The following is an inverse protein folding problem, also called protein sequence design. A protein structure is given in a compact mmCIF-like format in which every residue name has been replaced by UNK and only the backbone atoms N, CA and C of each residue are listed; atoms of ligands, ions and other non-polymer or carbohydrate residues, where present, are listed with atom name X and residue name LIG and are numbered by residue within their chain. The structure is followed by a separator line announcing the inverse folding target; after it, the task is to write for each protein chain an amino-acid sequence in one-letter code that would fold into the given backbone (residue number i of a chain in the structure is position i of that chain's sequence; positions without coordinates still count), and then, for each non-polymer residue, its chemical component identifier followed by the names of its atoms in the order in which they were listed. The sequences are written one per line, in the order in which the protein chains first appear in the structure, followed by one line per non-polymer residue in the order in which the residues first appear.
data_IF_731635212826
#
_entry.id   IF_731635212826
#
_cell.length_a   1.000
_cell.length_b   1.000
_cell.length_c   1.000
_cell.angle_alpha   90.00
_cell.angle_beta   90.00
_cell.angle_gamma   90.00
#
_symmetry.space_group_name_H-M   'P 1'
#
loop_
_entity.id
_entity.type
_entity.pdbx_description
1 polymer ?
#
# COMPACT_ATOMS: atom_id res chain seq x y z
N UNK A 1 21.71 7.08 -25.07
CA UNK A 1 21.04 5.79 -24.52
C UNK A 1 21.17 6.06 -23.22
N UNK A 2 20.00 6.57 -22.89
CA UNK A 2 19.45 7.19 -21.43
C UNK A 2 19.92 6.08 -20.18
N UNK A 3 20.79 6.06 -19.49
CA UNK A 3 20.97 4.58 -18.61
C UNK A 3 20.01 5.15 -17.75
N UNK A 4 18.83 4.73 -17.33
CA UNK A 4 17.77 4.68 -16.49
C UNK A 4 17.67 3.68 -15.06
N UNK A 5 18.88 3.20 -15.20
CA UNK A 5 19.21 2.18 -13.43
C UNK A 5 19.73 3.18 -12.92
N UNK A 6 20.23 4.36 -13.09
CA UNK A 6 20.50 5.55 -12.01
C UNK A 6 19.69 6.46 -12.05
N UNK A 7 18.01 6.40 -12.36
CA UNK A 7 17.65 7.68 -11.53
C UNK A 7 16.74 6.27 -10.01
N UNK A 8 16.78 7.23 -9.08
CA UNK A 8 16.23 6.21 -7.70
C UNK A 8 14.92 6.21 -8.46
N UNK A 9 14.78 4.64 -7.93
CA UNK A 9 13.58 3.32 -8.50
C UNK A 9 12.45 4.31 -6.95
N UNK A 10 12.69 5.10 -6.03
CA UNK A 10 11.80 5.56 -5.13
C UNK A 10 11.47 3.86 -4.01
N UNK A 11 12.04 2.87 -4.38
CA UNK A 11 11.61 2.11 -3.58
C UNK A 11 10.51 0.63 -4.36
N UNK A 12 10.65 1.24 -5.72
CA UNK A 12 9.86 0.42 -6.90
C UNK A 12 10.62 -0.57 -7.58
N UNK A 13 12.01 -0.98 -6.57
CA UNK A 13 12.37 -1.54 -7.83
C UNK A 13 12.08 -3.27 -8.29
N UNK A 14 10.49 -3.36 -8.16
CA UNK A 14 10.19 -4.74 -8.14
C UNK A 14 9.37 -4.34 -9.54
N UNK A 15 8.84 -3.22 -9.76
CA UNK A 15 8.26 -2.69 -11.04
C UNK A 15 9.37 -2.74 -12.03
N UNK A 16 10.13 -3.76 -13.06
CA UNK A 16 11.35 -3.47 -13.64
C UNK A 16 10.75 -3.73 -14.98
N UNK A 17 9.68 -3.61 -15.27
CA UNK A 17 8.70 -3.99 -16.82
C UNK A 17 9.46 -5.40 -17.00
N UNK A 18 9.96 -6.34 -16.57
CA UNK A 18 10.46 -7.99 -16.69
C UNK A 18 9.07 -8.44 -17.20
N UNK A 19 7.87 -8.35 -17.16
CA UNK A 19 6.67 -8.93 -17.13
C UNK A 19 6.44 -9.38 -18.36
N UNK A 20 5.13 -10.38 -18.27
CA UNK A 20 5.35 -10.78 -19.82
C UNK A 20 4.36 -9.63 -20.68
N UNK A 21 4.41 -10.02 -21.43
CA UNK A 21 4.22 -8.64 -23.01
C UNK A 21 4.76 -6.96 -21.94
N UNK A 22 5.45 -6.79 -21.39
CA UNK A 22 5.69 -5.23 -21.05
C UNK A 22 6.08 -4.55 -22.47
N UNK A 23 6.78 -4.66 -23.47
CA UNK A 23 5.96 -3.83 -24.78
C UNK A 23 5.09 -3.26 -24.69
N UNK A 24 3.85 -3.80 -24.13
CA UNK A 24 2.64 -2.94 -24.36
C UNK A 24 1.90 -2.67 -22.47
N UNK A 25 1.98 -3.89 -22.03
CA UNK A 25 1.46 -4.41 -20.47
C UNK A 25 2.58 -3.14 -19.50
N UNK A 26 2.14 -2.16 -18.51
CA UNK A 26 3.05 -1.39 -17.80
C UNK A 26 2.74 -2.33 -16.52
N UNK A 27 2.16 -2.70 -16.00
CA UNK A 27 1.20 -3.41 -14.68
C UNK A 27 -0.01 -3.84 -14.70
N UNK A 28 -0.52 -5.43 -13.68
CA UNK A 28 -1.54 -5.77 -13.49
C UNK A 28 -1.67 -5.38 -12.17
N UNK A 29 -2.79 -4.68 -11.64
CA UNK A 29 -3.04 -4.26 -10.11
C UNK A 29 -4.41 -5.24 -9.76
N UNK A 30 -4.37 -6.35 -8.63
CA UNK A 30 -5.40 -6.22 -8.10
C UNK A 30 -5.41 -5.66 -6.30
N UNK A 31 -6.86 -5.36 -5.94
CA UNK A 31 -7.25 -4.55 -4.60
C UNK A 31 -8.57 -5.46 -4.24
N UNK A 32 -8.06 -5.98 -3.16
CA UNK A 32 -8.74 -6.38 -1.75
C UNK A 32 -9.35 -5.47 -0.65
N UNK A 33 -11.03 -5.31 -0.92
CA UNK A 33 -11.66 -4.13 0.11
C UNK A 33 -12.16 -5.10 1.35
N UNK A 34 -11.86 -4.71 2.69
CA UNK A 34 -12.22 -5.33 3.95
C UNK A 34 -12.92 -4.42 4.54
N UNK A 35 -13.97 -4.93 5.74
CA UNK A 35 -14.00 -4.35 6.59
C UNK A 35 -13.99 -4.58 7.80
N UNK A 36 -13.35 -3.87 8.81
CA UNK A 36 -13.31 -5.03 10.01
C UNK A 36 -14.35 -4.88 11.07
N UNK A 37 -15.00 -6.07 11.75
CA UNK A 37 -16.17 -6.57 12.38
C UNK A 37 -15.83 -5.21 13.51
N UNK A 38 -17.14 -4.83 14.54
CA UNK A 38 -16.98 -4.09 15.82
C UNK A 38 -16.50 -3.06 15.24
N UNK A 39 -16.36 -2.34 13.96
CA UNK A 39 -16.37 -1.01 13.28
C UNK A 39 -17.72 -0.57 12.92
N UNK A 40 -18.30 0.45 12.78
CA UNK A 40 -19.34 1.10 11.50
C UNK A 40 -18.75 1.39 10.35
N UNK A 41 -19.11 1.25 9.35
CA UNK A 41 -18.84 1.54 7.86
C UNK A 41 -18.14 3.15 7.61
N UNK A 42 -17.33 2.67 6.48
CA UNK A 42 -16.42 4.57 6.29
C UNK A 42 -17.56 5.20 6.86
N UNK A 43 -18.52 5.46 5.70
CA UNK A 43 -19.54 6.39 5.59
C UNK A 43 -20.02 7.16 6.91
N UNK A 44 -20.51 6.12 8.05
CA UNK A 44 -20.76 6.09 9.33
C UNK A 44 -19.99 6.69 10.61
N UNK A 45 -18.83 5.93 10.14
CA UNK A 45 -17.56 5.98 11.13
C UNK A 45 -17.36 7.40 12.13
N UNK A 46 -17.23 7.26 13.15
CA UNK A 46 -17.13 8.71 13.89
C UNK A 46 -14.86 8.61 13.48
N UNK A 47 -14.65 9.62 13.85
CA UNK A 47 -12.90 9.86 13.94
C UNK A 47 -12.26 8.83 14.80
N UNK A 48 -12.66 8.86 15.94
CA UNK A 48 -12.25 7.63 16.97
C UNK A 48 -12.83 6.68 16.26
N UNK A 49 -13.17 6.41 15.89
CA UNK A 49 -13.52 4.38 15.09
C UNK A 49 -12.25 4.60 13.92
N UNK A 50 -12.47 5.40 13.47
CA UNK A 50 -11.05 5.57 11.91
C UNK A 50 -9.71 5.55 12.49
N UNK A 51 -9.86 6.06 13.50
CA UNK A 51 -8.27 6.07 14.30
C UNK A 51 -7.96 4.69 15.27
N UNK A 52 -9.26 4.62 15.76
CA UNK A 52 -8.96 2.98 16.34
C UNK A 52 -8.88 1.72 15.02
N UNK A 53 -9.34 1.80 13.82
CA UNK A 53 -9.07 0.97 13.10
C UNK A 53 -7.14 1.27 12.16
N UNK A 54 -7.02 2.19 12.46
CA UNK A 54 -6.00 2.63 11.64
C UNK A 54 -4.80 2.21 12.82
N UNK A 55 -4.84 2.53 13.71
CA UNK A 55 -3.69 1.46 14.91
C UNK A 55 -3.90 0.14 14.97
N UNK A 56 -5.61 -0.66 14.76
CA UNK A 56 -5.14 -1.96 14.64
C UNK A 56 -4.48 -2.68 13.38
N UNK A 57 -4.83 -1.94 12.40
CA UNK A 57 -4.37 -2.10 11.05
C UNK A 57 -2.86 -2.19 10.82
N UNK A 58 -2.31 -0.61 11.57
CA UNK A 58 -0.75 -1.03 11.74
C UNK A 58 -0.47 -1.99 12.56
N UNK A 59 -0.55 -1.79 13.66
CA UNK A 59 -0.05 -3.18 14.40
C UNK A 59 0.11 -4.42 13.78
N UNK A 60 -1.41 -4.76 13.01
CA UNK A 60 -0.84 -6.43 12.35
C UNK A 60 -0.28 -5.97 10.95
N UNK A 61 0.28 -5.00 10.63
CA UNK A 61 0.69 -5.05 9.24
C UNK A 61 2.53 -5.51 9.77
N UNK A 62 2.67 -4.66 11.21
CA UNK A 62 4.24 -5.17 11.47
C UNK A 62 4.47 -6.42 11.75
N UNK A 63 3.88 -7.43 12.15
CA UNK A 63 3.51 -8.99 12.09
C UNK A 63 3.51 -9.81 11.15
N UNK A 64 3.10 -8.87 9.91
CA UNK A 64 3.18 -9.39 8.61
C UNK A 64 4.45 -9.44 7.81
N UNK A 65 5.12 -10.59 7.94
CA UNK A 65 6.49 -10.92 7.44
C UNK A 65 6.52 -10.12 6.17
N UNK A 66 5.92 -10.04 5.11
CA UNK A 66 6.27 -9.84 3.45
C UNK A 66 5.89 -8.37 3.66
N UNK A 67 5.28 -7.57 4.80
CA UNK A 67 4.96 -6.60 4.95
C UNK A 67 6.28 -5.39 5.40
N UNK A 68 7.56 -6.33 6.27
CA UNK A 68 8.85 -5.27 6.49
C UNK A 68 9.11 -4.49 6.19
N UNK A 69 9.43 -3.90 7.01
CA UNK A 69 10.12 -2.27 6.53
C UNK A 69 9.20 -1.41 4.77
N UNK A 70 7.70 -2.17 4.93
CA UNK A 70 7.07 -1.17 4.52
C UNK A 70 6.64 0.28 5.02
N UNK A 71 5.87 1.49 4.06
CA UNK A 71 6.09 2.47 4.76
C UNK A 71 4.33 2.67 5.21
N UNK A 72 4.22 3.51 6.06
CA UNK A 72 2.99 4.11 6.48
C UNK A 72 2.81 4.98 6.32
N UNK A 73 1.75 5.96 5.57
CA UNK A 73 1.84 7.30 5.56
C UNK A 73 0.49 7.69 5.83
N UNK A 74 0.38 8.41 6.52
CA UNK A 74 -1.06 9.05 7.24
C UNK A 74 -1.28 10.53 6.06
N UNK A 75 -2.42 10.34 5.46
CA UNK A 75 -2.63 10.75 4.29
C UNK A 75 -3.11 12.48 4.96
N UNK A 76 -3.72 12.41 6.02
CA UNK A 76 -4.77 13.70 6.86
C UNK A 76 -3.09 14.29 7.61
N UNK A 77 -1.88 13.91 7.52
CA UNK A 77 -0.88 14.50 8.47
C UNK A 77 0.31 15.27 7.28
N UNK A 78 -0.15 15.24 5.57
CA UNK A 78 0.14 15.80 4.80
C UNK A 78 -0.62 16.97 4.30
#
# INVERSE_FOLDING_TARGET
MIDLSLLPDGGVAWLDASGRNADVVLSTRIRLARNLEGFAFTARARDGERLRVLSQVAAAVEEIVPLRGSLLMRVDEM
#
